data_IF_597164551343
#
_entry.id   IF_597164551343
#
_cell.length_a   1.000
_cell.length_b   1.000
_cell.length_c   1.000
_cell.angle_alpha   90.00
_cell.angle_beta   90.00
_cell.angle_gamma   90.00
#
_symmetry.space_group_name_H-M   'P 1'
#
loop_
_entity.id
_entity.type
_entity.pdbx_description
1 polymer ?
#
# COMPACT_ATOMS: atom_id res chain seq x y z
N UNK A 1 7.79 12.01 6.94
CA UNK A 1 7.12 12.85 5.85
C UNK A 1 5.73 12.63 5.95
N UNK A 2 4.65 13.07 5.83
CA UNK A 2 3.58 12.27 5.87
C UNK A 2 3.38 12.05 4.03
N UNK A 3 3.41 10.54 3.60
CA UNK A 3 3.69 10.09 2.27
C UNK A 3 2.66 10.85 1.31
N UNK A 4 1.58 10.81 2.04
CA UNK A 4 -0.04 10.91 1.43
C UNK A 4 -0.03 12.74 0.78
N UNK A 5 1.10 13.09 1.53
CA UNK A 5 1.51 14.84 0.91
C UNK A 5 1.90 15.08 -0.70
N UNK A 6 2.56 13.23 -0.85
CA UNK A 6 3.29 14.13 -1.67
C UNK A 6 1.93 13.80 -3.32
N UNK A 7 2.34 14.81 -4.45
CA UNK A 7 1.50 14.74 -5.51
C UNK A 7 1.69 13.51 -6.15
N UNK A 8 2.81 12.16 -6.23
CA UNK A 8 2.53 11.51 -7.07
C UNK A 8 2.40 10.29 -5.67
N UNK A 9 1.71 10.78 -4.84
CA UNK A 9 1.68 9.54 -3.86
C UNK A 9 0.46 8.53 -4.48
N UNK A 10 -0.57 9.00 -5.06
CA UNK A 10 -1.85 8.32 -5.17
C UNK A 10 -1.81 7.80 -6.91
N UNK A 11 -0.36 8.18 -7.58
CA UNK A 11 0.02 7.40 -8.80
C UNK A 11 0.86 6.29 -8.46
N UNK A 12 1.74 6.22 -7.60
CA UNK A 12 2.58 5.39 -6.82
C UNK A 12 1.69 4.06 -5.71
N UNK A 13 0.49 4.70 -5.30
CA UNK A 13 -0.28 3.67 -4.40
C UNK A 13 -1.08 2.99 -5.49
N UNK A 14 -1.71 3.06 -6.82
CA UNK A 14 -2.27 3.00 -7.98
C UNK A 14 -1.19 1.57 -8.34
N UNK A 15 -0.04 1.62 -8.98
CA UNK A 15 0.94 0.79 -8.71
C UNK A 15 1.19 -0.46 -8.02
N UNK A 16 1.33 0.09 -6.65
CA UNK A 16 1.73 -0.74 -5.89
C UNK A 16 1.03 -1.71 -4.96
N UNK A 17 -0.33 -0.52 -4.61
CA UNK A 17 -1.23 -1.44 -3.48
C UNK A 17 -1.91 -2.56 -4.65
N UNK A 18 -2.27 -2.96 -6.11
CA UNK A 18 -2.49 -3.99 -6.71
C UNK A 18 -2.05 -5.25 -6.43
N UNK A 19 -0.84 -5.08 -7.08
CA UNK A 19 0.38 -5.98 -7.21
C UNK A 19 0.96 -6.65 -5.19
N UNK A 20 0.67 -5.76 -4.19
CA UNK A 20 0.79 -5.82 -2.65
C UNK A 20 -0.25 -7.09 -2.63
N UNK A 21 -1.33 -6.34 -3.14
CA UNK A 21 -2.78 -7.42 -2.53
C UNK A 21 -2.98 -8.38 -3.17
N UNK A 22 -2.60 -8.76 -4.59
CA UNK A 22 -2.20 -9.71 -5.48
C UNK A 22 -1.76 -11.06 -4.81
N UNK A 23 -0.25 -10.71 -4.17
CA UNK A 23 0.42 -11.47 -3.25
C UNK A 23 0.13 -11.73 -1.97
N UNK A 24 -1.10 -11.73 -1.50
CA UNK A 24 -1.84 -12.10 -0.30
C UNK A 24 -2.19 -13.26 -0.61
N UNK A 25 -2.25 -14.13 0.55
CA UNK A 25 -2.76 -15.24 0.71
C UNK A 25 -4.28 -15.06 0.51
N UNK A 26 -5.00 -15.88 -0.11
CA UNK A 26 -6.71 -15.96 -0.21
C UNK A 26 -7.31 -15.75 0.78
N UNK A 27 -7.06 -16.10 1.86
CA UNK A 27 -7.56 -16.02 3.29
C UNK A 27 -7.74 -14.63 3.71
N UNK A 28 -6.24 -14.05 3.11
CA UNK A 28 -5.97 -12.71 3.74
C UNK A 28 -6.81 -11.39 2.98
N UNK A 29 -6.79 -11.95 1.30
CA UNK A 29 -7.47 -11.22 1.09
C UNK A 29 -9.02 -11.27 0.56
N UNK A 30 -9.37 -12.33 1.04
CA UNK A 30 -10.92 -12.34 1.58
C UNK A 30 -11.09 -11.56 2.60
N UNK A 31 -10.28 -11.48 3.66
CA UNK A 31 -10.49 -10.85 5.01
C UNK A 31 -10.66 -9.27 4.49
N UNK A 32 -9.81 -9.15 3.98
CA UNK A 32 -9.54 -7.36 3.61
C UNK A 32 -10.86 -6.89 2.55
N UNK A 33 -11.44 -7.82 1.55
CA UNK A 33 -12.69 -7.94 1.01
C UNK A 33 -13.76 -7.64 1.65
N UNK A 34 -13.90 -8.44 2.93
CA UNK A 34 -15.09 -8.39 3.98
C UNK A 34 -15.17 -7.35 4.65
N UNK A 35 -13.44 -6.44 5.20
CA UNK A 35 -13.42 -5.71 6.48
C UNK A 35 -12.07 -5.29 5.96
N UNK A 36 -12.33 -3.77 5.20
CA UNK A 36 -11.59 -2.99 5.03
C UNK A 36 -10.93 -1.95 6.43
N UNK A 37 -11.18 -2.54 7.71
CA UNK A 37 -11.11 -2.12 8.49
C UNK A 37 -10.23 -3.04 9.15
N UNK A 38 -10.17 -4.08 9.09
CA UNK A 38 -9.48 -5.18 9.49
C UNK A 38 -7.83 -5.07 10.10
N UNK A 39 -7.36 -5.66 11.01
CA UNK A 39 -6.05 -5.79 11.19
C UNK A 39 -5.09 -5.73 9.91
N UNK A 40 -5.56 -6.79 9.09
CA UNK A 40 -4.81 -7.38 7.82
C UNK A 40 -5.13 -6.24 6.40
N UNK A 41 -5.73 -5.21 7.02
CA UNK A 41 -6.01 -4.14 5.50
C UNK A 41 -5.33 -3.12 6.04
N UNK A 42 -4.75 -3.16 7.18
CA UNK A 42 -4.31 -1.98 7.65
C UNK A 42 -2.61 -1.86 7.82
N UNK A 43 -2.15 -3.69 8.24
CA UNK A 43 -1.31 -4.14 7.61
C UNK A 43 -0.81 -4.12 6.18
N UNK A 44 -1.85 -4.55 5.00
CA UNK A 44 -1.53 -3.93 4.01
C UNK A 44 -0.86 -2.34 3.87
N UNK A 45 -1.91 -1.46 4.42
CA UNK A 45 -2.07 -0.06 3.66
C UNK A 45 -0.45 0.66 4.39
N UNK A 46 -0.05 0.26 5.91
CA UNK A 46 1.35 0.43 6.32
C UNK A 46 2.54 -0.29 5.13
N UNK A 47 2.17 -1.17 4.86
CA UNK A 47 3.21 -1.77 3.73
C UNK A 47 3.54 -1.06 2.66
N UNK A 48 2.31 -0.78 2.41
CA UNK A 48 2.23 -0.15 0.58
C UNK A 48 2.60 1.15 0.75
N UNK A 49 2.39 1.91 2.05
CA UNK A 49 3.05 3.57 2.66
C UNK A 49 4.43 3.04 2.57
N UNK A 50 5.53 2.34 3.28
CA UNK A 50 7.22 2.26 3.36
C UNK A 50 7.33 1.96 2.04
N UNK A 51 6.57 1.58 1.05
CA UNK A 51 7.02 1.09 -0.72
C UNK A 51 6.76 2.46 -1.35
N UNK A 52 6.12 2.81 -1.01
CA UNK A 52 5.73 4.45 -1.88
C UNK A 52 6.79 5.58 -1.24
N UNK A 53 6.74 5.42 0.44
CA UNK A 53 8.06 6.11 0.70
C UNK A 53 9.19 6.09 -0.03
N UNK A 54 9.45 4.70 -0.10
CA UNK A 54 11.12 4.34 -0.83
C UNK A 54 11.05 5.23 -1.85
N UNK A 55 10.13 4.53 -2.95
CA UNK A 55 10.16 4.76 -4.38
C UNK A 55 9.97 6.35 -5.02
N UNK A 56 9.58 7.49 -3.77
CA UNK A 56 9.22 8.43 -3.76
C UNK A 56 11.10 9.19 -3.44
N UNK A 57 11.21 8.40 -1.95
CA UNK A 57 12.78 8.96 -1.49
C UNK A 57 13.79 8.88 -2.65
N UNK A 58 13.85 7.05 -3.39
CA UNK A 58 14.75 7.31 -4.37
C UNK A 58 14.30 7.64 -5.49
N UNK A 59 13.73 8.51 -5.66
CA UNK A 59 13.68 8.91 -7.11
C UNK A 59 14.06 10.45 -6.98
N UNK A 60 14.80 11.03 -5.47
CA UNK A 60 15.55 11.85 -5.59
C UNK A 60 17.13 11.76 -5.53
N UNK A 61 17.97 10.99 -5.95
CA UNK A 61 18.85 10.12 -6.08
C UNK A 61 19.83 10.51 -7.35
#
# INVERSE_FOLDING_TARGET
MNPNSHPDYWNAHKEIYPQEYDNLDPQVREIIRNDSQSKESRMLDSKVDKLIERKLLSTVE
#
